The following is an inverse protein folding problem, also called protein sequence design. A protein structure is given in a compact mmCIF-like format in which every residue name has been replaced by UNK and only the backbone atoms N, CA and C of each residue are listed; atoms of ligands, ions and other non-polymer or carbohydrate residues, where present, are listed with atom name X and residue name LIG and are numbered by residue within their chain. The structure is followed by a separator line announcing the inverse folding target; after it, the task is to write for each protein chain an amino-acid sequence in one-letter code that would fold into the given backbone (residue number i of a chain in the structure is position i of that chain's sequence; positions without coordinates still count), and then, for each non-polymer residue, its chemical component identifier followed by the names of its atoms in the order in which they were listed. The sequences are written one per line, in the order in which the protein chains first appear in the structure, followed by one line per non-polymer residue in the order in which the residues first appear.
data_IF_896241722450
#
_entry.id   IF_896241722450
#
_cell.length_a   1.000
_cell.length_b   1.000
_cell.length_c   1.000
_cell.angle_alpha   90.00
_cell.angle_beta   90.00
_cell.angle_gamma   90.00
#
_symmetry.space_group_name_H-M   'P 1'
#
loop_
_entity.id
_entity.type
_entity.pdbx_description
1 polymer ?
#
# COMPACT_ATOMS: atom_id res chain seq x y z
N UNK A 1 20.88 -5.52 26.53
CA UNK A 1 21.82 -5.29 25.19
C UNK A 1 20.26 -4.82 24.46
N UNK A 2 20.57 -3.48 24.18
CA UNK A 2 19.27 -2.87 23.44
C UNK A 2 19.33 -3.86 22.04
N UNK A 3 18.84 -3.80 21.59
CA UNK A 3 18.19 -4.30 20.45
C UNK A 3 17.32 -3.27 19.91
N UNK A 4 18.40 -2.25 19.46
CA UNK A 4 17.80 -1.39 18.27
C UNK A 4 17.16 -1.80 17.04
N UNK A 5 15.48 -1.12 17.50
CA UNK A 5 14.98 -1.42 16.63
C UNK A 5 14.73 -1.70 15.12
N UNK A 6 15.84 -2.11 14.00
CA UNK A 6 15.89 -1.82 12.66
C UNK A 6 14.97 -2.05 11.98
N UNK A 7 14.35 -0.69 11.42
CA UNK A 7 13.39 -0.29 10.69
C UNK A 7 13.75 -0.79 9.18
N UNK A 8 12.84 -1.35 8.35
CA UNK A 8 13.21 -1.32 6.64
C UNK A 8 12.15 -0.30 5.98
N UNK A 9 12.22 0.26 5.21
CA UNK A 9 11.29 1.32 4.55
C UNK A 9 11.37 0.11 2.80
N UNK A 10 9.87 -0.26 2.98
CA UNK A 10 9.77 -0.69 1.53
C UNK A 10 8.05 0.25 1.06
N UNK A 11 7.97 0.27 -0.06
CA UNK A 11 6.89 1.01 -1.23
C UNK A 11 5.84 -0.06 -1.27
N UNK A 12 4.74 -0.07 -1.22
CA UNK A 12 3.56 -0.75 -1.82
C UNK A 12 3.57 -0.40 -2.87
N UNK A 13 3.20 -0.84 -3.84
CA UNK A 13 2.68 -0.52 -5.30
C UNK A 13 1.44 -1.06 -5.22
N UNK A 14 0.29 0.01 -5.91
CA UNK A 14 -1.33 0.09 -6.09
C UNK A 14 -1.32 -0.41 -7.50
N UNK A 15 -2.61 -0.15 -7.91
CA UNK A 15 -2.86 -0.33 -9.30
C UNK A 15 -1.94 0.45 -10.29
N UNK A 16 -1.15 1.11 -10.02
CA UNK A 16 -0.43 2.18 -10.87
C UNK A 16 0.94 1.60 -11.18
N UNK A 17 1.32 1.49 -12.13
CA UNK A 17 2.23 0.94 -12.82
C UNK A 17 3.94 1.71 -12.37
N UNK A 18 3.84 2.10 -11.64
CA UNK A 18 5.03 3.22 -11.19
C UNK A 18 5.96 2.19 -10.63
N UNK A 19 6.26 0.64 -11.07
CA UNK A 19 7.11 0.13 -10.50
C UNK A 19 8.83 0.52 -10.44
N UNK A 20 8.91 1.44 -11.33
CA UNK A 20 10.40 2.11 -11.00
C UNK A 20 10.89 3.03 -10.22
N UNK A 21 9.61 3.36 -9.53
CA UNK A 21 10.05 4.25 -8.60
C UNK A 21 9.71 3.71 -7.02
N UNK A 22 9.17 2.55 -6.75
CA UNK A 22 9.44 2.16 -5.96
C UNK A 22 10.25 1.31 -6.06
N UNK A 23 10.64 0.75 -7.08
CA UNK A 23 12.15 0.20 -7.11
C UNK A 23 13.11 0.75 -6.28
N UNK A 24 13.37 2.14 -6.81
CA UNK A 24 15.06 2.54 -6.38
C UNK A 24 14.00 3.22 -4.79
N UNK A 25 13.03 3.33 -4.59
CA UNK A 25 13.00 4.32 -3.34
C UNK A 25 13.01 2.96 -2.27
N UNK A 26 12.82 2.07 -2.50
CA UNK A 26 12.66 0.69 -1.80
C UNK A 26 14.67 0.44 -1.64
N UNK A 27 14.69 0.42 -2.84
CA UNK A 27 16.63 -0.07 -3.02
C UNK A 27 17.22 0.93 -2.05
N UNK A 28 16.96 2.61 -1.77
CA UNK A 28 18.02 3.45 -0.90
C UNK A 28 17.74 3.75 0.15
N UNK A 29 16.57 2.70 0.50
CA UNK A 29 15.70 2.62 1.91
C UNK A 29 15.44 3.97 2.16
N UNK A 30 14.02 5.10 1.58
CA UNK A 30 13.41 5.99 1.32
C UNK A 30 13.10 6.27 0.14
N UNK A 31 12.14 7.26 0.67
CA UNK A 31 11.77 8.28 -0.48
C UNK A 31 12.20 9.13 -1.16
N UNK A 32 13.54 8.91 -1.62
CA UNK A 32 14.19 9.63 -2.68
C UNK A 32 13.71 10.29 -3.93
N UNK A 33 12.62 9.68 -4.54
CA UNK A 33 12.34 9.97 -6.18
C UNK A 33 10.81 9.96 -6.15
N UNK A 34 10.50 10.66 -6.52
CA UNK A 34 9.17 10.52 -7.00
C UNK A 34 8.61 10.07 -8.63
N UNK A 35 7.33 10.08 -9.17
CA UNK A 35 7.30 10.18 -10.65
C UNK A 35 8.05 11.65 -11.32
N UNK A 36 7.23 12.61 -10.97
CA UNK A 36 8.09 13.71 -11.46
C UNK A 36 9.23 13.77 -11.80
N UNK A 37 10.18 13.65 -10.55
CA UNK A 37 11.88 13.46 -10.60
C UNK A 37 12.04 12.25 -11.49
N UNK A 38 11.68 11.20 -11.17
CA UNK A 38 12.38 10.10 -12.41
C UNK A 38 11.84 10.67 -14.26
N UNK A 39 10.23 11.03 -14.06
CA UNK A 39 9.89 11.74 -15.07
C UNK A 39 10.73 12.68 -16.11
N UNK A 40 11.48 13.67 -15.36
CA UNK A 40 12.21 14.83 -15.60
C UNK A 40 13.43 14.10 -16.02
N UNK A 41 14.00 13.54 -15.60
CA UNK A 41 15.72 12.43 -15.93
C UNK A 41 14.97 12.03 -17.41
N UNK A 42 13.90 11.76 -17.46
CA UNK A 42 13.94 10.71 -18.37
C UNK A 42 13.75 11.74 -19.65
N UNK A 43 13.25 12.98 -19.44
CA UNK A 43 12.35 14.00 -20.06
C UNK A 43 14.29 14.54 -20.77
N UNK A 44 15.35 14.42 -19.41
CA UNK A 44 16.15 14.99 -20.24
C UNK A 44 17.36 14.03 -20.79
N UNK A 45 17.21 12.94 -20.48
CA UNK A 45 17.55 11.94 -21.15
C UNK A 45 17.13 11.64 -22.54
N UNK A 46 16.22 11.70 -22.95
CA UNK A 46 15.62 11.90 -24.57
C UNK A 46 15.87 13.05 -25.48
N UNK A 47 16.15 14.47 -24.44
CA UNK A 47 17.05 15.06 -24.79
C UNK A 47 18.62 15.16 -25.41
N UNK A 48 18.90 14.73 -24.54
CA UNK A 48 20.43 14.39 -24.45
C UNK A 48 20.27 13.32 -26.02
N UNK A 49 19.89 12.50 -26.07
CA UNK A 49 19.97 11.45 -27.25
C UNK A 49 19.44 12.04 -28.23
N UNK A 50 18.55 13.10 -28.49
CA UNK A 50 17.99 13.62 -29.66
C UNK A 50 19.18 14.85 -29.74
N UNK A 51 20.01 15.38 -29.41
CA UNK A 51 21.35 16.35 -29.42
C UNK A 51 22.17 15.53 -29.68
N UNK A 52 22.52 14.26 -29.41
CA UNK A 52 23.66 13.25 -29.80
C UNK A 52 23.22 12.79 -31.28
N UNK A 53 22.04 12.75 -31.61
CA UNK A 53 21.36 11.94 -32.63
C UNK A 53 21.19 13.01 -33.80
N UNK A 54 20.95 14.27 -34.02
CA UNK A 54 20.74 15.59 -34.63
C UNK A 54 19.37 15.25 -35.28
N UNK A 55 19.21 15.39 -36.75
CA UNK A 55 18.06 15.41 -38.01
C UNK A 55 17.66 13.92 -37.59
N UNK A 56 18.08 13.06 -37.49
CA UNK A 56 17.92 11.92 -37.43
C UNK A 56 17.22 11.20 -35.83
N UNK A 57 17.43 11.75 -35.07
CA UNK A 57 17.17 11.73 -33.76
C UNK A 57 15.49 11.98 -33.98
N UNK A 58 14.86 12.60 -34.16
CA UNK A 58 13.41 13.27 -34.61
C UNK A 58 12.69 11.87 -35.27
N UNK A 59 13.27 10.90 -35.39
CA UNK A 59 12.33 9.93 -36.48
C UNK A 59 12.77 8.65 -35.51
N UNK A 60 13.52 8.69 -34.40
CA UNK A 60 13.45 7.99 -32.91
C UNK A 60 12.86 8.18 -32.24
N UNK A 61 11.98 8.38 -31.72
CA UNK A 61 11.22 8.78 -30.59
C UNK A 61 12.08 7.27 -29.21
N UNK A 62 12.94 8.67 -28.90
CA UNK A 62 13.09 7.83 -27.71
C UNK A 62 12.18 8.05 -26.44
N UNK A 63 11.99 6.64 -25.95
CA UNK A 63 11.22 6.65 -24.76
C UNK A 63 11.48 6.37 -23.69
N UNK A 64 11.91 6.89 -23.15
CA UNK A 64 12.86 7.14 -22.23
C UNK A 64 11.55 6.71 -20.53
N UNK A 65 10.48 7.12 -20.93
CA UNK A 65 8.65 7.00 -20.05
C UNK A 65 7.88 6.18 -21.19
N UNK A 66 7.66 5.10 -20.85
CA UNK A 66 6.42 4.39 -21.59
C UNK A 66 5.04 5.11 -21.42
N UNK A 67 4.28 5.05 -22.08
CA UNK A 67 2.85 5.57 -21.70
C UNK A 67 1.86 5.02 -20.85
N UNK A 68 2.30 3.85 -20.44
CA UNK A 68 1.98 3.28 -19.18
C UNK A 68 2.11 3.59 -17.51
N UNK A 69 3.72 4.39 -18.07
CA UNK A 69 4.27 5.13 -16.89
C UNK A 69 5.97 4.36 -16.14
N UNK A 70 5.81 3.24 -16.82
CA UNK A 70 7.30 2.51 -16.72
C UNK A 70 8.80 3.24 -17.40
N UNK A 71 9.63 3.14 -16.66
CA UNK A 71 10.65 3.92 -17.52
C UNK A 71 11.52 3.07 -17.61
N UNK A 72 12.89 3.58 -18.15
CA UNK A 72 13.52 2.77 -18.71
C UNK A 72 14.96 2.42 -17.90
N UNK A 73 15.53 1.36 -17.89
CA UNK A 73 17.03 1.43 -17.12
C UNK A 73 18.02 2.29 -16.86
N UNK A 74 17.85 3.50 -18.33
CA UNK A 74 18.76 4.41 -18.45
C UNK A 74 18.33 4.91 -17.26
N UNK A 75 17.04 5.65 -17.30
CA UNK A 75 16.51 6.63 -16.61
C UNK A 75 17.00 6.39 -14.54
N UNK A 76 16.56 5.05 -14.65
CA UNK A 76 17.07 4.20 -12.89
C UNK A 76 18.40 4.41 -12.65
N UNK A 77 19.49 4.49 -13.92
CA UNK A 77 20.73 4.51 -13.67
C UNK A 77 21.24 6.01 -13.15
N UNK A 78 20.68 6.75 -14.58
CA UNK A 78 21.06 8.26 -13.92
C UNK A 78 20.44 8.54 -12.73
N UNK A 79 19.35 8.55 -12.17
CA UNK A 79 18.75 8.23 -10.74
C UNK A 79 19.77 8.56 -9.68
N UNK A 80 20.17 7.03 -9.77
CA UNK A 80 21.19 6.14 -8.85
C UNK A 80 22.74 7.15 -8.99
N UNK A 81 22.81 7.56 -10.09
CA UNK A 81 24.41 8.19 -10.30
C UNK A 81 23.96 9.81 -9.81
N UNK A 82 23.12 10.40 -9.53
CA UNK A 82 22.76 11.60 -9.45
C UNK A 82 23.00 11.72 -7.81
N UNK A 83 22.09 10.69 -7.03
CA UNK A 83 22.05 10.69 -5.74
C UNK A 83 23.58 10.14 -4.83
N UNK A 84 24.16 9.33 -5.68
CA UNK A 84 25.56 9.07 -4.89
C UNK A 84 26.80 8.16 -5.49
N UNK A 85 26.84 8.30 -6.95
CA UNK A 85 27.84 7.87 -7.98
C UNK A 85 27.44 6.56 -7.41
N UNK A 86 25.88 5.56 -7.51
CA UNK A 86 25.76 4.34 -7.38
C UNK A 86 25.63 4.01 -8.65
N UNK A 87 26.69 2.89 -9.58
CA UNK A 87 26.34 2.32 -10.59
C UNK A 87 26.07 1.26 -10.64
N UNK A 88 25.45 1.02 -11.73
CA UNK A 88 24.10 0.06 -12.33
C UNK A 88 25.39 -0.75 -13.37
N UNK A 89 25.62 -2.09 -13.06
CA UNK A 89 25.98 -3.26 -14.28
C UNK A 89 25.19 -3.83 -14.33
N UNK A 90 25.19 -4.99 -15.42
CA UNK A 90 24.33 -6.34 -15.49
C UNK A 90 25.16 -7.57 -15.17
N UNK A 91 24.53 -8.23 -14.39
CA UNK A 91 25.34 -9.33 -13.74
C UNK A 91 25.96 -10.53 -14.87
N UNK A 92 25.30 -10.00 -16.14
CA UNK A 92 26.30 -11.38 -17.59
C UNK A 92 27.08 -10.15 -18.17
N UNK A 93 27.64 -9.33 -17.45
CA UNK A 93 28.73 -8.57 -18.16
C UNK A 93 29.86 -9.27 -17.65
N UNK A 94 30.94 -9.46 -18.91
CA UNK A 94 32.08 -10.14 -18.55
C UNK A 94 32.78 -10.12 -17.35
N UNK A 95 32.54 -8.71 -16.71
CA UNK A 95 33.73 -8.20 -15.63
C UNK A 95 32.56 -8.66 -14.28
N UNK A 96 31.42 -9.10 -14.61
CA UNK A 96 30.75 -9.95 -12.84
C UNK A 96 30.46 -11.35 -13.12
N UNK A 97 30.52 -11.86 -14.46
CA UNK A 97 30.53 -13.18 -14.68
C UNK A 97 31.46 -14.48 -13.95
N UNK A 98 32.45 -13.97 -13.08
CA UNK A 98 33.64 -14.48 -12.04
C UNK A 98 33.42 -14.14 -10.75
N UNK A 99 32.51 -12.83 -10.49
CA UNK A 99 32.14 -12.14 -8.78
C UNK A 99 31.68 -12.71 -7.93
N UNK A 100 31.79 -13.16 -6.67
CA UNK A 100 31.31 -13.55 -5.84
C UNK A 100 29.36 -12.78 -5.55
N UNK A 101 28.50 -12.77 -5.65
CA UNK A 101 27.52 -11.93 -5.51
C UNK A 101 27.24 -11.44 -4.31
N UNK A 102 27.82 -12.49 -3.72
CA UNK A 102 26.92 -12.53 -2.16
C UNK A 102 27.47 -11.21 -1.51
N UNK A 103 28.94 -10.59 -1.93
CA UNK A 103 29.37 -9.72 -1.10
C UNK A 103 28.53 -8.03 -2.10
N UNK A 104 28.04 -8.32 -2.65
CA UNK A 104 27.15 -7.02 -3.24
C UNK A 104 26.29 -6.28 -2.26
N UNK A 105 25.95 -5.09 -2.45
CA UNK A 105 25.28 -4.46 -1.67
C UNK A 105 23.62 -4.56 -2.16
N UNK A 106 23.28 -4.65 -3.36
CA UNK A 106 22.02 -4.34 -3.82
C UNK A 106 21.48 -5.04 -5.54
N UNK A 107 20.69 -5.39 -5.93
CA UNK A 107 20.18 -5.43 -7.22
C UNK A 107 19.04 -4.93 -7.92
N UNK A 108 18.84 -4.80 -9.09
CA UNK A 108 17.90 -4.61 -9.87
C UNK A 108 17.22 -5.65 -10.48
N UNK A 109 16.28 -5.83 -10.64
CA UNK A 109 15.42 -6.90 -11.51
C UNK A 109 14.77 -6.24 -12.52
N UNK A 110 14.51 -6.29 -14.04
CA UNK A 110 13.32 -6.41 -14.61
C UNK A 110 13.49 -6.83 -15.09
N UNK A 111 12.18 -7.34 -15.86
CA UNK A 111 11.04 -7.69 -17.26
C UNK A 111 10.68 -6.66 -17.81
N UNK A 112 10.11 -7.64 -18.96
CA UNK A 112 9.73 -6.25 -19.93
C UNK A 112 8.27 -5.28 -19.30
N UNK A 113 8.30 -6.02 -18.26
CA UNK A 113 6.87 -4.63 -17.45
C UNK A 113 7.18 -4.58 -15.97
N UNK A 114 8.06 -4.93 -15.38
CA UNK A 114 8.16 -4.86 -13.60
C UNK A 114 10.04 -4.77 -13.16
N UNK A 115 10.03 -3.84 -12.63
CA UNK A 115 10.59 -3.73 -11.43
C UNK A 115 10.59 -3.98 -10.09
N UNK A 116 11.88 -4.50 -9.46
CA UNK A 116 12.00 -4.60 -8.24
C UNK A 116 13.58 -4.66 -7.66
N UNK A 117 13.70 -4.60 -6.53
CA UNK A 117 14.94 -4.53 -6.06
C UNK A 117 15.28 -5.50 -4.93
N UNK A 118 16.44 -6.43 -4.79
CA UNK A 118 16.99 -6.66 -4.18
C UNK A 118 17.71 -6.35 -3.16
N UNK A 119 18.10 -6.04 -1.98
CA UNK A 119 19.01 -5.36 -0.89
C UNK A 119 19.20 -6.11 0.48
N UNK A 120 20.58 -6.03 0.57
CA UNK A 120 20.96 -6.68 1.61
C UNK A 120 21.63 -5.22 2.78
N UNK A 121 20.21 -5.86 4.32
CA UNK A 121 20.13 -4.70 5.30
C UNK A 121 20.61 -5.55 6.41
N UNK A 122 21.76 -5.01 6.81
CA UNK A 122 22.29 -5.76 8.28
C UNK A 122 22.63 -7.28 8.24
N UNK A 123 23.38 -7.76 6.35
CA UNK A 123 23.73 -8.88 6.69
C UNK A 123 22.68 -9.74 6.30
N UNK A 124 21.23 -9.10 6.04
CA UNK A 124 20.12 -9.94 5.88
C UNK A 124 19.54 -9.78 4.03
N UNK A 125 19.13 -10.21 3.00
CA UNK A 125 18.89 -9.98 1.67
C UNK A 125 17.21 -9.89 1.73
N UNK A 126 16.87 -8.64 1.59
CA UNK A 126 15.47 -8.95 1.40
C UNK A 126 14.71 -8.82 -0.26
N UNK A 127 13.83 -8.73 -0.59
CA UNK A 127 13.07 -9.19 -1.38
C UNK A 127 12.26 -8.01 -1.58
N UNK A 128 12.73 -6.86 -2.14
CA UNK A 128 12.07 -5.87 -2.39
C UNK A 128 10.46 -5.19 -2.86
N UNK A 129 9.95 -6.13 -3.38
CA UNK A 129 9.34 -6.24 -5.04
C UNK A 129 7.95 -5.44 -3.99
N UNK A 130 7.79 -4.59 -4.74
CA UNK A 130 6.60 -3.16 -4.84
C UNK A 130 4.85 -4.08 -4.31
N UNK A 131 5.08 -5.59 -5.11
CA UNK A 131 3.64 -5.90 -5.31
C UNK A 131 3.57 -7.25 -3.98
N UNK A 132 4.74 -7.02 -3.55
CA UNK A 132 4.24 -8.27 -2.20
C UNK A 132 3.54 -7.54 -1.22
N UNK A 133 2.35 -8.27 -0.70
CA UNK A 133 1.23 -8.04 -0.11
C UNK A 133 1.40 -7.70 1.39
N UNK A 134 2.76 -7.93 1.88
CA UNK A 134 2.61 -7.88 3.38
C UNK A 134 4.20 -7.22 3.88
N UNK A 135 5.10 -6.44 2.62
CA UNK A 135 6.14 -6.05 2.93
C UNK A 135 7.49 -6.84 2.44
N UNK A 136 8.39 -6.99 2.23
CA UNK A 136 9.77 -7.17 2.27
C UNK A 136 9.98 -9.17 2.70
N UNK A 137 10.31 -9.54 2.03
CA UNK A 137 10.19 -11.20 2.32
C UNK A 137 12.02 -11.44 2.45
N UNK A 138 12.32 -11.95 2.71
CA UNK A 138 13.66 -12.69 3.72
C UNK A 138 14.38 -13.47 2.62
N UNK A 139 14.90 -13.40 1.93
CA UNK A 139 16.09 -14.28 1.17
C UNK A 139 17.45 -14.87 1.95
N UNK A 140 17.93 -16.19 2.10
CA UNK A 140 18.55 -16.46 2.78
C UNK A 140 19.91 -16.48 1.67
N UNK A 141 21.40 -16.18 2.58
CA UNK A 141 22.47 -16.26 1.97
C UNK A 141 22.98 -17.58 0.90
N UNK A 142 22.20 -18.42 1.35
CA UNK A 142 22.39 -19.82 0.82
C UNK A 142 21.10 -19.93 -0.85
N UNK A 143 20.15 -19.36 -0.32
CA UNK A 143 19.31 -19.11 -1.31
C UNK A 143 19.08 -17.89 -2.55
N UNK A 144 19.85 -17.18 -2.20
CA UNK A 144 20.52 -16.23 -2.74
C UNK A 144 20.82 -16.41 -4.54
N UNK A 145 22.05 -16.95 -4.84
CA UNK A 145 22.64 -17.54 -5.36
C UNK A 145 20.93 -18.49 -6.93
N UNK A 146 20.27 -19.70 -5.94
CA UNK A 146 19.23 -20.36 -6.36
C UNK A 146 17.69 -19.04 -7.00
N UNK A 147 17.70 -17.90 -6.41
CA UNK A 147 16.79 -17.24 -6.12
C UNK A 147 16.87 -15.83 -7.83
N UNK A 148 18.57 -15.94 -7.80
CA UNK A 148 18.98 -14.87 -8.52
C UNK A 148 18.46 -15.37 -10.52
N UNK A 149 19.38 -17.11 -10.07
CA UNK A 149 19.04 -18.09 -11.58
C UNK A 149 17.43 -18.26 -11.49
N UNK A 150 16.74 -18.17 -10.49
CA UNK A 150 15.25 -18.57 -11.10
C UNK A 150 14.78 -16.95 -11.63
N UNK A 151 15.00 -16.39 -11.34
CA UNK A 151 14.89 -14.62 -11.70
C UNK A 151 15.46 -14.87 -13.04
N UNK A 152 16.42 -14.92 -13.40
CA UNK A 152 16.84 -15.14 -15.09
C UNK A 152 16.44 -15.98 -15.94
N UNK A 153 16.01 -17.27 -15.38
CA UNK A 153 15.11 -18.77 -16.30
C UNK A 153 13.79 -17.97 -16.13
N UNK A 154 13.34 -16.67 -15.51
CA UNK A 154 11.91 -16.37 -15.59
C UNK A 154 11.93 -15.37 -16.91
N UNK A 155 13.40 -14.86 -17.55
CA UNK A 155 13.61 -13.71 -18.34
C UNK A 155 13.39 -12.39 -17.99
N UNK A 156 14.01 -12.46 -16.39
CA UNK A 156 14.54 -11.19 -16.08
C UNK A 156 15.96 -10.91 -16.53
N UNK A 157 16.01 -9.27 -16.28
CA UNK A 157 17.23 -9.04 -16.75
C UNK A 157 18.19 -8.35 -15.18
N UNK A 158 18.76 -9.14 -14.60
CA UNK A 158 19.41 -8.47 -13.26
C UNK A 158 20.87 -7.66 -13.49
N UNK A 159 20.74 -6.45 -12.34
CA UNK A 159 21.51 -5.37 -12.49
C UNK A 159 21.96 -5.29 -11.12
N UNK A 160 23.25 -5.65 -10.88
CA UNK A 160 24.16 -4.96 -9.70
C UNK A 160 24.55 -3.72 -9.81
N UNK A 161 24.11 -3.43 -7.99
CA UNK A 161 24.04 -1.80 -7.76
C UNK A 161 25.34 -1.92 -6.84
N UNK A 162 26.32 -1.19 -7.43
CA UNK A 162 27.41 -1.17 -6.77
C UNK A 162 27.84 0.70 -6.24
N UNK A 163 28.14 1.05 -5.05
CA UNK A 163 28.74 2.20 -4.28
C UNK A 163 28.05 2.32 -3.53
N UNK A 164 28.29 3.28 -2.83
CA UNK A 164 27.63 3.83 -1.16
C UNK A 164 26.61 4.39 -1.43
N UNK A 165 25.18 3.84 -0.76
CA UNK A 165 24.18 3.56 -0.09
C UNK A 165 24.09 5.01 0.29
N UNK A 166 23.24 5.81 0.03
CA UNK A 166 22.69 7.31 1.42
C UNK A 166 22.20 6.58 2.69
N UNK A 167 22.47 6.77 3.70
CA UNK A 167 21.99 6.89 4.92
C UNK A 167 20.47 6.69 4.88
N UNK A 168 19.19 5.66 5.50
CA UNK A 168 18.25 5.21 5.29
C UNK A 168 16.86 6.66 5.64
N UNK A 169 16.65 7.22 4.73
CA UNK A 169 15.76 8.37 5.22
C UNK A 169 14.28 7.71 5.63
N UNK A 170 14.09 7.94 6.90
CA UNK A 170 13.12 7.01 7.67
C UNK A 170 12.42 8.03 8.00
N UNK A 171 12.47 9.30 8.45
CA UNK A 171 11.68 10.64 8.91
C UNK A 171 10.49 10.57 8.27
N UNK A 172 9.38 10.88 9.20
CA UNK A 172 8.18 11.61 8.43
C UNK A 172 7.55 10.74 7.17
N UNK A 173 7.41 9.38 7.03
CA UNK A 173 6.81 8.40 6.55
C UNK A 173 5.27 7.94 6.18
N UNK A 174 4.99 8.69 7.93
CA UNK A 174 3.30 8.02 7.89
C UNK A 174 2.50 8.79 6.76
N UNK A 175 3.06 9.97 5.87
CA UNK A 175 2.01 10.77 5.18
C UNK A 175 1.48 9.32 3.62
N UNK A 176 1.47 8.33 3.90
CA UNK A 176 1.04 7.77 2.75
C UNK A 176 1.16 6.10 3.11
N UNK A 177 -0.20 5.95 2.74
CA UNK A 177 -0.60 4.27 2.86
C UNK A 177 0.21 3.41 2.25
N UNK A 178 0.92 3.81 1.40
CA UNK A 178 1.95 2.93 0.48
C UNK A 178 3.55 2.79 0.98
N UNK A 179 4.12 4.20 1.48
CA UNK A 179 4.84 3.81 1.97
C UNK A 179 5.25 3.21 3.83
N UNK A 180 5.62 2.51 3.38
CA UNK A 180 5.68 1.63 5.01
C UNK A 180 7.19 1.24 5.92
N UNK A 181 7.14 1.44 7.13
CA UNK A 181 8.51 1.73 7.51
C UNK A 181 8.12 0.30 8.61
N UNK A 182 8.92 -1.26 8.25
CA UNK A 182 8.43 -2.11 9.00
C UNK A 182 9.60 -2.87 9.79
N UNK A 183 8.78 -3.45 11.05
CA UNK A 183 10.26 -3.15 11.69
C UNK A 183 10.93 -5.37 11.29
N UNK A 184 12.24 -5.31 11.51
CA UNK A 184 12.88 -6.42 11.12
C UNK A 184 12.52 -7.65 11.57
N UNK A 185 11.70 -7.72 13.20
CA UNK A 185 11.25 -8.49 13.94
C UNK A 185 9.93 -8.90 13.21
N UNK A 186 8.94 -7.69 12.65
CA UNK A 186 7.77 -8.54 11.83
C UNK A 186 7.85 -9.04 10.40
N UNK A 187 8.96 -8.82 9.77
CA UNK A 187 9.53 -9.24 8.79
C UNK A 187 9.57 -10.73 9.09
N UNK A 188 10.44 -11.05 10.38
CA UNK A 188 10.56 -12.65 10.18
C UNK A 188 9.59 -13.38 10.97
N UNK A 189 8.47 -12.71 11.72
CA UNK A 189 7.69 -13.38 11.81
C UNK A 189 6.85 -13.74 10.40
N UNK A 190 6.51 -12.58 9.65
CA UNK A 190 5.80 -13.04 8.44
C UNK A 190 6.49 -14.17 8.03
N UNK A 191 7.69 -14.39 7.23
CA UNK A 191 8.89 -15.06 6.75
C UNK A 191 8.55 -16.78 7.41
N UNK A 192 8.80 -16.33 8.69
CA UNK A 192 8.87 -17.90 9.27
C UNK A 192 7.75 -18.77 9.63
N UNK A 193 6.25 -18.11 9.09
CA UNK A 193 4.99 -18.39 8.65
C UNK A 193 5.03 -18.77 7.22
N UNK A 194 5.67 -18.29 6.44
CA UNK A 194 5.29 -18.41 5.29
C UNK A 194 6.25 -19.46 4.37
N UNK A 195 7.53 -19.55 4.93
CA UNK A 195 8.36 -21.08 5.06
C UNK A 195 8.09 -22.15 5.44
N UNK A 196 6.72 -21.92 6.47
CA UNK A 196 6.01 -23.38 6.71
C UNK A 196 5.27 -23.80 5.89
N UNK A 197 4.97 -23.34 4.86
CA UNK A 197 3.77 -23.58 3.91
C UNK A 197 4.73 -24.80 2.60
N UNK A 198 3.85 -25.55 2.67
CA UNK A 198 4.36 -26.02 0.88
C UNK A 198 4.35 -25.34 0.40
N UNK A 199 5.19 -25.84 -0.86
CA UNK A 199 5.82 -24.89 -2.06
C UNK A 199 5.39 -23.30 -1.93
N UNK A 200 6.12 -22.88 -0.75
CA UNK A 200 6.32 -21.48 -0.85
C UNK A 200 7.42 -20.98 -1.68
N UNK A 201 7.06 -20.04 -2.70
CA UNK A 201 7.85 -19.64 -3.73
C UNK A 201 7.84 -17.90 -3.30
N UNK A 202 9.13 -17.34 -3.65
CA UNK A 202 9.41 -15.86 -3.49
C UNK A 202 8.94 -14.99 -4.59
N UNK A 203 8.10 -14.35 -4.62
CA UNK A 203 7.66 -13.15 -5.34
C UNK A 203 8.80 -12.18 -6.32
N UNK A 204 8.43 -13.16 -7.63
CA UNK A 204 9.11 -12.08 -8.77
C UNK A 204 8.31 -11.53 -9.48
N UNK A 205 6.94 -11.80 -9.50
CA UNK A 205 6.50 -11.04 -10.62
C UNK A 205 5.90 -9.64 -10.50
N UNK A 206 4.88 -8.96 -11.36
CA UNK A 206 4.15 -7.82 -11.05
C UNK A 206 2.52 -8.17 -11.12
N UNK A 207 2.18 -7.02 -10.70
CA UNK A 207 0.40 -7.28 -10.80
C UNK A 207 -0.28 -7.86 -11.33
N UNK A 208 0.35 -7.61 -12.92
CA UNK A 208 -0.49 -8.05 -14.05
C UNK A 208 0.18 -9.62 -14.38
N UNK A 209 1.23 -10.33 -13.95
CA UNK A 209 1.54 -11.65 -13.83
C UNK A 209 1.11 -12.33 -12.60
N UNK A 210 0.55 -11.83 -11.57
CA UNK A 210 0.06 -12.13 -10.12
C UNK A 210 -1.57 -12.14 -10.72
N UNK A 211 -2.05 -11.01 -11.16
CA UNK A 211 -3.88 -11.47 -11.93
C UNK A 211 -4.20 -12.76 -12.89
N UNK A 212 -3.18 -12.87 -13.64
CA UNK A 212 -3.12 -13.94 -14.81
C UNK A 212 -3.07 -15.19 -14.17
N UNK A 213 -1.99 -15.34 -13.07
CA UNK A 213 -1.87 -16.10 -12.34
C UNK A 213 -2.95 -17.04 -11.51
N UNK A 214 -3.69 -16.28 -10.78
CA UNK A 214 -4.47 -16.05 -10.45
C UNK A 214 -6.10 -16.78 -11.34
N UNK A 215 -6.63 -16.01 -12.59
CA UNK A 215 -7.35 -15.93 -13.50
C UNK A 215 -7.19 -17.59 -14.03
N UNK A 216 -5.71 -18.15 -14.54
CA UNK A 216 -5.58 -19.08 -14.43
C UNK A 216 -5.99 -20.07 -13.57
N UNK A 217 -5.74 -20.15 -12.59
CA UNK A 217 -5.90 -20.79 -12.03
C UNK A 217 -7.60 -21.37 -11.28
N UNK A 218 -8.07 -20.08 -11.64
CA UNK A 218 -9.48 -19.97 -11.09
C UNK A 218 -10.24 -20.50 -12.66
N UNK A 219 -9.66 -20.69 -13.54
CA UNK A 219 -10.21 -21.35 -14.69
C UNK A 219 -9.97 -22.75 -14.53
N UNK A 220 -9.03 -23.62 -14.02
CA UNK A 220 -8.70 -24.76 -13.79
C UNK A 220 -9.65 -25.39 -12.84
N UNK A 221 -10.22 -24.56 -11.96
CA UNK A 221 -11.14 -24.85 -10.90
C UNK A 221 -10.26 -25.08 -9.01
N UNK A 222 -8.96 -24.44 -9.92
CA UNK A 222 -8.07 -24.30 -8.13
C UNK A 222 -8.34 -22.96 -7.64
N UNK A 223 -8.19 -23.32 -6.18
CA UNK A 223 -8.36 -21.83 -5.29
C UNK A 223 -6.73 -21.13 -5.87
N UNK A 224 -6.61 -20.07 -6.11
CA UNK A 224 -5.23 -19.33 -6.19
C UNK A 224 -5.06 -18.93 -4.37
N UNK A 225 -4.36 -20.35 -3.49
CA UNK A 225 -3.68 -20.02 -2.66
C UNK A 225 -2.66 -18.64 -2.38
N UNK A 226 -3.12 -17.40 -2.34
CA UNK A 226 -2.21 -16.20 -1.72
C UNK A 226 -1.69 -17.02 -0.18
N UNK A 227 -0.78 -16.68 -0.24
CA UNK A 227 -0.02 -17.27 1.22
C UNK A 227 -0.50 -15.75 1.77
N UNK A 228 -0.67 -14.84 1.42
CA UNK A 228 -1.57 -13.62 1.57
C UNK A 228 -3.03 -13.46 2.08
N UNK A 229 -3.76 -14.15 1.71
CA UNK A 229 -5.20 -14.41 1.88
C UNK A 229 -5.79 -15.00 3.52
N UNK A 230 -5.14 -15.88 3.24
CA UNK A 230 -5.61 -16.90 4.68
C UNK A 230 -5.25 -16.47 5.57
N UNK A 231 -3.82 -15.94 5.85
CA UNK A 231 -3.83 -14.85 6.83
C UNK A 231 -4.45 -13.78 7.86
N UNK A 232 -5.58 -13.12 6.84
CA UNK A 232 -6.37 -12.05 7.12
C UNK A 232 -7.52 -12.78 7.98
N UNK A 233 -7.54 -14.29 7.57
CA UNK A 233 -8.74 -14.67 8.30
C UNK A 233 -8.07 -15.57 9.23
N UNK A 234 -6.72 -15.94 9.62
CA UNK A 234 -6.01 -16.54 10.38
C UNK A 234 -6.20 -15.59 11.39
N UNK A 235 -5.72 -14.19 11.62
CA UNK A 235 -5.54 -13.47 12.25
C UNK A 235 -7.11 -12.56 13.12
N UNK A 236 -7.62 -12.58 12.15
CA UNK A 236 -9.33 -12.67 12.36
C UNK A 236 -9.70 -13.48 13.24
N UNK A 237 -9.85 -14.88 13.19
CA UNK A 237 -9.57 -15.73 14.22
C UNK A 237 -8.74 -15.87 15.29
N UNK A 238 -7.65 -15.24 15.00
CA UNK A 238 -6.85 -15.05 16.20
C UNK A 238 -6.92 -14.24 17.62
N UNK A 239 -7.62 -13.06 17.02
CA UNK A 239 -8.48 -12.15 17.71
C UNK A 239 -9.63 -12.29 18.23
N UNK A 240 -10.46 -13.60 17.59
CA UNK A 240 -11.62 -14.40 18.24
C UNK A 240 -11.28 -15.20 19.35
N UNK A 241 -10.24 -15.76 19.46
CA UNK A 241 -9.80 -16.48 20.47
C UNK A 241 -9.10 -15.96 21.93
N UNK A 242 -9.38 -14.63 22.30
CA UNK A 242 -8.78 -13.89 23.55
C UNK A 242 -9.72 -13.29 24.26
N UNK A 243 -10.99 -13.63 24.27
CA UNK A 243 -12.12 -13.16 24.56
C UNK A 243 -12.53 -14.27 25.71
N UNK A 244 -12.66 -14.17 26.80
CA UNK A 244 -12.79 -15.48 28.39
C UNK A 244 -14.38 -16.36 27.95
N UNK A 245 -14.03 -17.40 28.68
CA UNK A 245 -14.90 -18.54 28.68
C UNK A 245 -16.46 -18.10 28.75
N UNK A 246 -17.29 -18.19 28.51
CA UNK A 246 -18.34 -19.08 29.00
C UNK A 246 -20.08 -18.81 28.77
N UNK A 247 -20.94 -19.41 27.74
CA UNK A 247 -21.94 -19.73 27.84
C UNK A 247 -22.73 -20.88 26.91
N UNK A 248 -22.95 -22.17 27.24
CA UNK A 248 -23.84 -23.25 26.93
C UNK A 248 -25.16 -23.04 26.49
N UNK A 249 -25.49 -22.84 25.57
CA UNK A 249 -26.97 -22.67 25.08
C UNK A 249 -27.19 -23.32 24.17
N UNK A 250 -28.63 -24.01 23.51
CA UNK A 250 -28.69 -25.11 22.30
C UNK A 250 -29.26 -24.28 20.99
N UNK A 251 -29.61 -24.32 20.40
CA UNK A 251 -29.11 -23.94 18.90
C UNK A 251 -30.24 -23.28 18.49
N UNK A 252 -30.06 -22.27 17.30
CA UNK A 252 -31.28 -21.97 16.24
C UNK A 252 -30.35 -21.84 14.75
N UNK A 253 -31.28 -21.49 13.94
CA UNK A 253 -31.03 -21.41 12.62
C UNK A 253 -30.16 -20.58 11.91
N UNK A 254 -29.95 -20.50 10.78
CA UNK A 254 -28.72 -19.52 9.74
C UNK A 254 -30.00 -18.82 9.49
N UNK A 255 -29.94 -17.75 9.85
CA UNK A 255 -30.60 -16.08 9.10
C UNK A 255 -29.51 -15.12 8.75
N UNK A 256 -30.09 -14.96 7.82
CA UNK A 256 -29.26 -13.99 6.94
C UNK A 256 -28.89 -12.73 7.82
N UNK A 257 -27.14 -12.74 8.15
CA UNK A 257 -26.90 -11.25 8.60
C UNK A 257 -27.16 -9.80 7.65
N UNK A 258 -28.08 -8.99 8.24
CA UNK A 258 -27.94 -7.39 7.84
C UNK A 258 -26.63 -7.26 7.95
N UNK A 259 -25.86 -6.54 7.59
CA UNK A 259 -24.53 -5.95 7.20
C UNK A 259 -24.60 -5.06 8.22
N UNK A 260 -23.97 -4.63 9.15
CA UNK A 260 -24.10 -3.76 10.37
C UNK A 260 -23.82 -2.70 10.59
N UNK A 261 -23.23 -1.39 10.54
CA UNK A 261 -22.32 -0.34 10.41
C UNK A 261 -21.74 -0.51 11.36
N UNK A 262 -19.99 -0.85 11.39
CA UNK A 262 -19.32 -0.69 12.58
C UNK A 262 -19.04 0.43 12.98
N UNK A 263 -20.18 1.60 13.49
CA UNK A 263 -19.41 2.74 13.87
C UNK A 263 -19.00 3.07 15.84
N UNK A 264 -17.59 3.15 16.06
CA UNK A 264 -17.49 2.51 17.90
C UNK A 264 -18.54 3.90 18.53
N UNK A 265 -18.73 4.69 18.13
CA UNK A 265 -19.88 5.54 19.16
C UNK A 265 -21.47 5.20 19.53
N UNK A 266 -21.49 3.74 18.39
CA UNK A 266 -22.61 2.99 18.46
C UNK A 266 -22.16 1.76 19.94
N UNK A 267 -21.47 1.83 19.72
CA UNK A 267 -21.17 0.50 20.83
C UNK A 267 -20.92 0.87 22.17
N UNK A 268 -21.28 2.31 22.99
CA UNK A 268 -21.10 3.14 24.14
C UNK A 268 -22.24 2.44 24.69
N UNK A 269 -22.12 2.44 25.82
CA UNK A 269 -22.91 1.97 27.04
C UNK A 269 -23.54 3.22 27.49
N UNK A 270 -25.59 3.56 26.84
CA UNK A 270 -25.63 4.52 27.30
C UNK A 270 -25.76 5.02 28.31
N UNK A 271 -25.89 4.29 29.59
CA UNK A 271 -25.82 4.59 31.18
C UNK A 271 -24.21 5.51 31.32
N UNK A 272 -22.87 5.18 31.03
CA UNK A 272 -22.03 5.91 31.09
C UNK A 272 -22.11 7.75 30.64
N UNK A 273 -22.05 8.45 31.68
CA UNK A 273 -22.38 9.43 31.51
C UNK A 273 -21.62 10.35 31.43
N UNK A 274 -20.06 9.70 32.08
CA UNK A 274 -18.98 10.42 32.10
C UNK A 274 -18.27 10.03 30.38
N UNK A 275 -18.03 8.80 30.04
CA UNK A 275 -17.63 8.81 28.79
C UNK A 275 -18.24 9.60 27.31
N UNK A 276 -19.70 9.45 27.62
CA UNK A 276 -20.38 10.40 26.87
C UNK A 276 -20.38 11.46 26.65
N UNK A 277 -19.93 12.27 28.07
CA UNK A 277 -20.06 13.61 27.92
C UNK A 277 -18.34 14.12 27.06
N UNK A 278 -17.54 13.06 27.91
CA UNK A 278 -16.05 13.38 26.40
C UNK A 278 -16.24 13.64 25.63
N UNK A 279 -16.59 12.13 25.04
CA UNK A 279 -16.85 12.37 23.61
C UNK A 279 -17.84 13.72 23.11
N UNK A 280 -18.35 13.67 23.33
CA UNK A 280 -19.92 15.27 22.87
C UNK A 280 -18.76 16.15 22.96
N UNK A 281 -18.15 16.42 24.15
CA UNK A 281 -17.08 17.52 24.27
C UNK A 281 -15.77 17.36 23.07
N UNK A 282 -15.05 16.47 22.99
CA UNK A 282 -14.40 16.29 21.46
C UNK A 282 -14.99 16.46 20.35
N UNK A 283 -16.46 16.15 20.30
CA UNK A 283 -17.04 16.24 18.74
C UNK A 283 -17.40 17.60 18.57
N UNK A 284 -17.70 18.51 19.84
CA UNK A 284 -17.42 19.83 19.97
C UNK A 284 -16.79 20.68 19.55
N UNK A 285 -15.58 20.56 20.43
CA UNK A 285 -14.49 20.92 19.62
C UNK A 285 -14.15 21.33 18.40
N UNK A 286 -14.05 19.34 17.63
CA UNK A 286 -14.19 18.87 16.50
C UNK A 286 -14.82 20.23 15.25
N UNK A 287 -16.07 19.95 15.77
CA UNK A 287 -17.38 20.70 14.58
C UNK A 287 -17.56 22.29 14.60
N UNK A 288 -16.74 22.82 16.12
CA UNK A 288 -17.15 24.23 16.14
C UNK A 288 -16.03 25.10 15.85
N UNK A 289 -15.50 24.88 14.39
CA UNK A 289 -14.40 25.00 13.80
C UNK A 289 -15.40 25.20 12.56
N UNK A 290 -15.60 26.10 11.65
CA UNK A 290 -16.18 26.21 9.99
C UNK A 290 -15.20 26.16 9.07
N UNK A 291 -14.85 25.86 7.97
CA UNK A 291 -13.93 25.45 7.32
C UNK A 291 -14.36 26.26 6.56
N UNK A 292 -13.57 27.52 5.78
CA UNK A 292 -14.02 28.67 4.54
C UNK A 292 -14.32 28.02 2.72
N UNK A 293 -13.28 26.78 3.03
CA UNK A 293 -12.92 26.04 1.97
C UNK A 293 -12.95 24.39 2.24
N UNK A 294 -13.95 23.81 1.70
CA UNK A 294 -14.05 22.26 1.85
C UNK A 294 -15.11 21.68 1.22
N UNK A 295 -15.34 20.39 1.41
CA UNK A 295 -16.68 19.48 0.98
C UNK A 295 -18.26 19.61 1.75
N UNK A 296 -18.90 20.62 0.58
CA UNK A 296 -20.06 21.11 1.70
C UNK A 296 -20.95 19.36 1.19
N UNK A 297 -21.06 19.15 2.54
CA UNK A 297 -22.30 17.99 2.29
C UNK A 297 -23.69 18.12 2.94
N UNK A 298 -24.05 17.79 2.76
CA UNK A 298 -26.18 17.76 2.62
C UNK A 298 -26.73 17.03 3.32
N UNK A 299 -26.79 16.77 4.18
CA UNK A 299 -27.82 15.55 5.42
C UNK A 299 -29.09 15.47 4.98
N UNK A 300 -30.04 14.71 4.85
CA UNK A 300 -31.13 15.09 5.18
C UNK A 300 -31.77 14.20 6.24
N UNK A 301 -31.93 14.35 7.74
CA UNK A 301 -32.63 13.79 8.71
C UNK A 301 -33.73 13.10 8.62
N UNK A 302 -34.39 12.15 9.56
CA UNK A 302 -35.15 11.14 9.54
C UNK A 302 -36.56 11.90 10.04
N UNK A 303 -36.36 13.24 10.44
CA UNK A 303 -37.69 14.46 10.91
C UNK A 303 -37.82 15.32 9.77
N UNK A 304 -37.12 15.09 8.41
CA UNK A 304 -37.35 15.94 7.39
C UNK A 304 -36.44 17.27 7.45
N UNK A 305 -35.36 17.17 8.17
CA UNK A 305 -34.68 18.41 7.93
C UNK A 305 -33.23 18.72 7.35
N UNK A 306 -32.90 19.28 6.73
CA UNK A 306 -31.67 18.82 6.12
C UNK A 306 -30.61 20.23 6.94
N UNK A 307 -29.48 19.32 7.09
CA UNK A 307 -28.31 20.34 7.48
C UNK A 307 -27.10 20.02 6.46
N UNK A 308 -25.95 20.49 6.64
CA UNK A 308 -25.25 21.12 5.95
C UNK A 308 -23.80 21.68 6.82
N UNK A 309 -22.70 20.92 6.41
CA UNK A 309 -21.59 21.11 6.94
C UNK A 309 -20.46 20.95 6.05
N UNK A 310 -19.59 21.75 5.90
CA UNK A 310 -18.57 21.61 5.31
C UNK A 310 -17.25 21.14 5.93
N UNK A 311 -16.93 19.95 5.40
CA UNK A 311 -15.96 18.94 5.62
C UNK A 311 -14.58 19.06 5.01
N UNK A 312 -13.39 18.71 5.78
CA UNK A 312 -12.14 18.95 4.96
C UNK A 312 -12.07 17.88 3.74
N UNK A 313 -11.03 18.19 2.97
CA UNK A 313 -11.11 17.41 1.42
C UNK A 313 -10.43 16.09 2.17
N UNK A 314 -9.78 15.79 3.49
CA UNK A 314 -9.34 14.29 3.52
C UNK A 314 -10.56 13.28 4.33
N UNK A 315 -12.07 14.70 4.88
CA UNK A 315 -12.48 13.66 5.47
C UNK A 315 -13.17 12.28 5.28
N UNK A 316 -13.65 11.68 5.95
CA UNK A 316 -13.55 10.19 6.00
C UNK A 316 -15.34 9.93 6.16
N UNK A 317 -15.89 8.78 6.17
CA UNK A 317 -16.92 8.18 6.45
C UNK A 317 -17.26 8.34 7.91
N UNK A 318 -16.54 8.18 8.54
CA UNK A 318 -16.46 8.28 10.19
C UNK A 318 -16.59 9.47 10.43
N UNK A 319 -16.14 10.65 9.76
CA UNK A 319 -16.30 11.97 9.85
C UNK A 319 -17.97 12.54 9.31
N UNK A 320 -18.73 11.86 8.71
CA UNK A 320 -19.95 12.04 8.73
C UNK A 320 -20.46 11.03 9.53
N UNK A 321 -20.26 10.02 10.24
CA UNK A 321 -21.16 9.58 11.38
C UNK A 321 -20.92 10.30 12.56
N UNK A 322 -19.70 11.45 12.81
CA UNK A 322 -19.18 11.86 14.05
C UNK A 322 -19.95 13.16 13.97
N UNK A 323 -20.40 13.49 12.63
CA UNK A 323 -21.46 14.98 12.73
C UNK A 323 -22.70 14.53 13.28
N UNK A 324 -23.61 13.52 12.42
CA UNK A 324 -24.72 13.09 12.70
C UNK A 324 -25.14 12.58 14.43
N UNK A 325 -24.21 12.02 15.01
CA UNK A 325 -24.10 11.62 16.12
C UNK A 325 -24.02 12.38 16.87
N UNK A 326 -23.30 13.91 16.78
CA UNK A 326 -22.90 15.44 17.49
C UNK A 326 -24.07 16.08 17.41
N UNK A 327 -24.96 16.22 15.75
CA UNK A 327 -25.97 16.67 16.06
C UNK A 327 -27.08 16.13 16.78
N UNK A 328 -27.27 14.69 17.04
CA UNK A 328 -28.29 13.98 17.09
C UNK A 328 -28.09 13.77 18.36
N UNK A 329 -27.06 14.49 19.41
CA UNK A 329 -27.35 14.59 21.11
C UNK A 329 -28.00 14.50 22.02
N UNK A 330 -29.23 15.42 21.46
CA UNK A 330 -30.43 14.99 22.15
C UNK A 330 -31.58 13.96 21.85
N UNK A 331 -31.26 13.43 21.00
CA UNK A 331 -32.21 12.27 20.58
C UNK A 331 -31.16 10.66 20.42
N UNK A 332 -30.51 10.16 21.18
CA UNK A 332 -29.34 9.27 20.55
C UNK A 332 -30.27 8.15 19.73
N UNK A 333 -29.68 7.97 18.51
CA UNK A 333 -30.45 7.14 17.49
C UNK A 333 -29.32 6.47 16.85
N UNK A 334 -29.56 4.87 16.37
CA UNK A 334 -28.45 4.32 15.63
C UNK A 334 -29.17 4.88 14.27
N UNK A 335 -28.36 4.51 13.07
CA UNK A 335 -28.73 4.99 12.17
C UNK A 335 -27.27 4.56 10.79
N UNK A 336 -28.04 4.76 9.89
CA UNK A 336 -27.14 4.35 8.58
C UNK A 336 -26.81 5.10 7.61
N UNK A 337 -25.93 5.76 7.24
CA UNK A 337 -25.87 7.03 6.09
C UNK A 337 -26.10 6.00 4.64
N UNK A 338 -26.49 6.84 4.02
CA UNK A 338 -26.81 6.36 2.36
C UNK A 338 -26.46 7.76 1.49
N UNK A 339 -26.31 7.14 0.30
CA UNK A 339 -25.68 8.19 -0.72
C UNK A 339 -26.55 7.65 -1.36
N UNK A 340 -27.70 8.67 -2.11
CA UNK A 340 -28.61 8.04 -3.09
C UNK A 340 -28.42 7.95 -4.10
N UNK A 341 -27.62 8.79 -4.98
CA UNK A 341 -26.75 9.04 -6.28
C UNK A 341 -26.15 7.16 -6.30
N UNK A 342 -25.61 6.84 -5.94
CA UNK A 342 -25.33 5.90 -6.32
C UNK A 342 -25.65 4.59 -5.59
N UNK A 343 -26.95 4.78 -4.50
CA UNK A 343 -27.33 3.82 -3.32
C UNK A 343 -26.14 2.76 -2.60
N UNK A 344 -25.12 3.87 -2.14
CA UNK A 344 -24.18 3.28 -1.60
C UNK A 344 -24.46 3.39 -0.02
N UNK A 345 -24.39 2.36 1.06
CA UNK A 345 -25.00 2.07 2.39
C UNK A 345 -23.07 2.54 3.10
N UNK A 346 -23.30 3.41 3.55
CA UNK A 346 -21.74 3.88 3.78
C UNK A 346 -21.58 3.02 5.07
N UNK A 347 -20.73 1.84 4.79
CA UNK A 347 -21.11 0.81 6.08
C UNK A 347 -19.29 0.74 6.79
N UNK A 348 -18.58 0.98 5.70
CA UNK A 348 -17.16 1.30 6.23
C UNK A 348 -16.85 2.45 6.11
N UNK A 349 -16.26 2.86 7.97
CA UNK A 349 -16.20 4.35 8.22
C UNK A 349 -14.88 5.18 8.34
N UNK A 350 -13.66 3.98 7.56
CA UNK A 350 -12.77 4.67 7.42
C UNK A 350 -12.10 4.76 5.71
N UNK A 351 -13.41 4.86 4.91
CA UNK A 351 -13.03 5.63 3.75
C UNK A 351 -12.87 6.97 3.87
N UNK A 352 -12.30 7.59 2.88
CA UNK A 352 -12.40 9.07 2.73
C UNK A 352 -13.38 9.11 1.81
N UNK A 353 -13.90 10.32 1.80
CA UNK A 353 -15.39 11.03 1.29
C UNK A 353 -15.04 10.98 -0.38
N UNK A 354 -13.85 11.55 -1.29
CA UNK A 354 -13.76 11.59 -2.50
C UNK A 354 -13.29 10.30 -2.51
N UNK A 355 -12.35 8.88 -1.90
CA UNK A 355 -12.26 7.92 -2.72
C UNK A 355 -13.83 7.08 -2.88
N UNK A 356 -14.98 7.05 -2.23
CA UNK A 356 -16.34 6.73 -3.23
C UNK A 356 -17.10 8.04 -3.44
N UNK A 357 -16.41 8.85 -3.99
CA UNK A 357 -17.12 9.70 -5.19
C UNK A 357 -17.95 10.42 -4.40
N UNK A 358 -17.98 11.05 -3.16
CA UNK A 358 -18.63 11.72 -2.11
C UNK A 358 -18.10 13.41 -2.11
N UNK A 359 -18.56 14.30 -3.28
CA UNK A 359 -18.26 15.51 -3.44
C UNK A 359 -19.07 16.97 -2.71
N UNK A 360 -18.66 17.83 -3.16
CA UNK A 360 -19.61 19.09 -2.78
C UNK A 360 -20.42 19.06 -3.40
N UNK A 361 -21.96 19.37 -2.63
CA UNK A 361 -23.24 19.00 -2.74
C UNK A 361 -23.94 17.83 -2.85
N UNK A 362 -22.72 16.71 -2.45
CA UNK A 362 -23.74 15.35 -1.90
C UNK A 362 -24.62 15.49 -1.04
N UNK A 363 -25.99 14.62 -1.44
CA UNK A 363 -26.73 14.89 -0.43
C UNK A 363 -26.64 13.22 -0.06
N UNK A 364 -26.40 13.35 1.67
CA UNK A 364 -26.63 12.14 2.15
C UNK A 364 -28.07 11.95 3.16
N UNK A 365 -28.56 10.77 3.01
CA UNK A 365 -29.81 10.59 3.51
C UNK A 365 -29.07 9.72 4.70
N UNK A 366 -29.97 10.39 5.81
CA UNK A 366 -29.93 9.69 7.27
C UNK A 366 -30.94 8.67 7.95
N UNK A 367 -30.77 7.49 7.59
CA UNK A 367 -31.93 6.05 8.28
C UNK A 367 -31.42 5.97 8.94
N UNK A 368 -32.73 6.26 9.96
CA UNK A 368 -32.78 5.03 11.06
C UNK A 368 -33.18 4.07 11.32
N UNK A 369 -31.84 2.97 12.32
CA UNK A 369 -32.41 1.70 11.98
C UNK A 369 -33.22 1.35 12.71
#
# INVERSE_FOLDING_TARGET
MNQQKQLIYWEKQGYDQLCGVHCINSLLQGPYFNEIDLATIAQELDRQEIELLGKTGHRYKSQNVAEDGNFSIQVLAEALKKLGDLQIESVDSKINQNQDLSQESGFICNSQAHWFSIRKIENIWYNLNSTNKRGPEIISDFYLSAFLQSVKENGYSIFVVKGVYPPPQLDNIDQNDRQKVLTTQFIKQVHDRRVKKKNYQLNIGGSDEIEMKKALKASKGEKYESTDEEFEEELQQTNKMQSTPKFQGQGIQFGQQKSQVNYPNFNIDPLDAEYRSIILMTLEQKFNIQLEEGLIILFQLPNGQNKQYTFSYDATVEDLYDFIFFESRQQPMRFTLICPIQKLQLLDVTQQLLDIGIDTMTQIIVKKD
#
